data_IF_245526171574
#
_entry.id   IF_245526171574
#
_cell.length_a   1.000
_cell.length_b   1.000
_cell.length_c   1.000
_cell.angle_alpha   90.00
_cell.angle_beta   90.00
_cell.angle_gamma   90.00
#
_symmetry.space_group_name_H-M   'P 1'
#
loop_
_entity.id
_entity.type
_entity.pdbx_description
1 polymer ?
#
# COMPACT_ATOMS: atom_id res chain seq x y z
N UNK A 1 -17.42 -38.50 -44.84
CA UNK A 1 -18.36 -37.75 -44.04
C UNK A 1 -17.60 -37.37 -42.43
N UNK A 2 -16.44 -36.64 -42.58
CA UNK A 2 -16.38 -35.94 -40.80
C UNK A 2 -17.27 -34.94 -40.65
N UNK A 3 -17.14 -35.68 -39.28
CA UNK A 3 -18.13 -34.44 -38.38
C UNK A 3 -17.33 -34.16 -37.25
N UNK A 4 -16.89 -32.60 -37.69
CA UNK A 4 -16.61 -31.72 -36.62
C UNK A 4 -16.54 -32.18 -34.94
N UNK A 5 -15.75 -31.79 -34.59
CA UNK A 5 -15.68 -31.54 -32.89
C UNK A 5 -16.57 -30.79 -32.60
N UNK A 6 -17.58 -30.48 -31.51
CA UNK A 6 -17.92 -29.51 -30.38
C UNK A 6 -17.02 -28.99 -29.63
N UNK A 7 -16.03 -28.32 -30.00
CA UNK A 7 -15.78 -27.34 -28.84
C UNK A 7 -16.50 -26.66 -27.80
N UNK A 8 -16.56 -27.25 -26.34
CA UNK A 8 -16.95 -26.61 -25.56
C UNK A 8 -16.27 -25.43 -25.43
N UNK A 9 -17.25 -24.44 -24.89
CA UNK A 9 -16.72 -22.74 -24.68
C UNK A 9 -15.37 -23.46 -23.67
N UNK A 10 -14.04 -22.79 -23.62
CA UNK A 10 -13.15 -22.49 -22.99
C UNK A 10 -13.60 -21.49 -21.95
N UNK A 11 -14.16 -21.75 -20.90
CA UNK A 11 -14.07 -20.58 -19.35
C UNK A 11 -12.74 -19.69 -19.82
N UNK A 12 -13.12 -18.56 -19.91
CA UNK A 12 -12.19 -17.80 -19.94
C UNK A 12 -11.35 -17.63 -18.55
N UNK A 13 -10.32 -18.31 -18.01
CA UNK A 13 -9.73 -18.12 -16.72
C UNK A 13 -9.67 -16.89 -16.40
N UNK A 14 -10.17 -16.29 -15.95
CA UNK A 14 -9.52 -14.60 -15.10
C UNK A 14 -8.33 -14.50 -15.76
N UNK A 15 -7.38 -13.69 -16.71
CA UNK A 15 -5.81 -13.63 -16.84
C UNK A 15 -5.81 -12.81 -15.47
N UNK A 16 -4.76 -13.34 -14.09
CA UNK A 16 -4.58 -12.73 -12.96
C UNK A 16 -3.60 -11.48 -13.57
N UNK A 17 -4.25 -10.32 -13.04
CA UNK A 17 -3.55 -9.22 -13.96
C UNK A 17 -2.52 -9.04 -12.81
N UNK A 18 -1.16 -9.07 -13.36
CA UNK A 18 -0.41 -8.53 -12.68
C UNK A 18 -0.69 -7.45 -11.79
N UNK A 19 -0.08 -7.44 -10.43
CA UNK A 19 -0.38 -6.10 -9.86
C UNK A 19 0.62 -4.73 -10.39
N UNK A 20 -0.74 -3.97 -10.37
CA UNK A 20 -0.07 -2.59 -10.99
C UNK A 20 0.40 -1.81 -9.78
N UNK A 21 1.48 -1.42 -10.50
CA UNK A 21 2.52 -0.62 -9.75
C UNK A 21 1.77 0.73 -8.65
N UNK A 22 2.45 0.92 -7.81
CA UNK A 22 1.83 2.14 -6.74
C UNK A 22 2.58 2.74 -6.27
N UNK A 23 2.31 4.13 -6.03
CA UNK A 23 2.89 5.54 -5.02
C UNK A 23 2.15 5.48 -4.08
N UNK A 24 3.37 5.90 -3.20
CA UNK A 24 3.16 6.24 -1.71
C UNK A 24 3.17 7.68 -1.58
N UNK A 25 2.10 8.34 -0.75
CA UNK A 25 2.10 10.17 -0.24
C UNK A 25 2.08 9.67 1.21
N UNK A 26 3.38 10.26 1.89
CA UNK A 26 3.52 10.69 3.25
C UNK A 26 3.26 11.98 3.65
N UNK A 27 2.39 12.05 5.12
CA UNK A 27 2.03 13.41 5.33
C UNK A 27 2.47 12.77 7.20
N UNK A 28 3.53 14.26 7.41
CA UNK A 28 3.72 14.33 8.93
C UNK A 28 3.15 15.31 9.79
N UNK A 29 1.89 15.13 10.46
CA UNK A 29 1.17 16.07 10.89
C UNK A 29 0.27 16.73 9.74
N UNK A 30 -0.26 16.34 8.93
CA UNK A 30 -0.84 16.42 7.61
C UNK A 30 0.09 16.98 6.93
N UNK A 31 1.18 17.48 6.78
CA UNK A 31 1.97 18.03 5.81
C UNK A 31 2.96 17.04 5.11
N UNK A 32 2.77 17.39 3.64
CA UNK A 32 3.73 16.16 2.76
C UNK A 32 5.11 16.31 3.25
N UNK A 33 6.02 14.76 3.44
CA UNK A 33 6.97 14.20 3.49
C UNK A 33 7.80 14.40 2.14
N UNK A 34 8.71 15.54 2.07
CA UNK A 34 9.52 15.96 0.77
C UNK A 34 9.80 14.05 -0.02
N UNK A 35 10.42 14.36 -0.84
CA UNK A 35 10.83 12.83 -1.95
C UNK A 35 11.52 12.05 -0.91
N UNK A 36 12.73 12.02 0.27
CA UNK A 36 12.95 11.34 1.07
C UNK A 36 12.76 10.31 1.99
N UNK A 37 11.09 10.62 2.12
CA UNK A 37 10.43 9.97 3.16
C UNK A 37 11.05 10.08 4.67
N UNK A 38 11.83 11.21 4.91
CA UNK A 38 12.60 11.45 6.19
C UNK A 38 11.35 12.42 7.17
N UNK A 39 10.64 11.80 7.93
CA UNK A 39 10.09 12.76 8.83
C UNK A 39 10.44 13.49 9.93
N UNK A 40 10.44 14.62 10.52
CA UNK A 40 11.07 14.90 11.82
C UNK A 40 10.79 14.20 13.23
N UNK A 41 11.31 13.68 13.88
CA UNK A 41 11.07 13.36 15.20
C UNK A 41 9.81 13.55 15.93
N UNK A 42 9.93 15.05 15.99
CA UNK A 42 8.72 15.72 16.31
C UNK A 42 7.44 15.36 16.09
N UNK A 43 7.20 14.70 14.83
CA UNK A 43 5.92 14.48 14.38
C UNK A 43 5.36 13.73 15.26
N UNK A 44 3.40 14.00 15.52
CA UNK A 44 2.53 13.59 16.55
C UNK A 44 2.14 12.26 15.48
N UNK A 45 1.70 12.67 14.27
CA UNK A 45 0.81 11.83 12.83
C UNK A 45 1.41 11.58 11.91
N UNK A 46 1.93 10.34 11.66
CA UNK A 46 1.95 9.96 10.09
C UNK A 46 0.60 9.19 9.53
N UNK A 47 0.73 9.97 8.37
CA UNK A 47 -0.67 9.13 7.68
C UNK A 47 0.29 8.77 5.84
N UNK A 48 0.13 7.74 5.49
CA UNK A 48 0.42 7.09 4.72
C UNK A 48 -0.66 6.96 3.68
N UNK A 49 -0.70 7.22 2.68
CA UNK A 49 -1.62 7.25 1.54
C UNK A 49 -0.79 6.14 -0.05
N UNK A 50 -1.79 5.46 -0.59
CA UNK A 50 -1.48 4.99 -1.37
C UNK A 50 -2.06 4.70 -3.14
N UNK A 51 -1.42 4.87 -3.81
CA UNK A 51 -2.54 5.23 -4.88
C UNK A 51 -1.47 4.80 -6.41
N UNK A 52 -2.05 4.17 -7.62
CA UNK A 52 -2.01 3.81 -8.57
C UNK A 52 -0.87 4.89 -8.47
N UNK A 53 0.53 4.20 -9.49
CA UNK A 53 0.93 5.26 -10.22
C UNK A 53 0.54 5.73 -11.57
N UNK A 54 0.74 6.81 -12.19
CA UNK A 54 0.50 7.66 -13.40
C UNK A 54 0.12 6.59 -14.48
N UNK A 55 1.58 5.92 -14.48
CA UNK A 55 1.51 5.20 -15.93
C UNK A 55 0.40 3.60 -15.53
N UNK A 56 0.14 3.61 -14.20
CA UNK A 56 -0.99 2.14 -13.99
C UNK A 56 -2.10 2.65 -14.18
N UNK A 57 -2.07 3.64 -13.98
CA UNK A 57 -3.26 3.98 -14.11
C UNK A 57 -3.86 4.80 -15.33
N UNK A 58 -2.59 5.17 -16.39
CA UNK A 58 -3.44 4.91 -18.06
C UNK A 58 -3.29 3.58 -18.42
N UNK A 59 -2.90 2.80 -17.91
CA UNK A 59 -2.44 1.13 -18.29
C UNK A 59 -3.89 0.47 -18.20
N UNK A 60 -4.54 0.73 -16.83
CA UNK A 60 -5.56 -0.20 -16.26
C UNK A 60 -6.81 0.99 -15.91
N UNK A 61 -7.03 2.31 -17.17
CA UNK A 61 -8.65 3.27 -16.60
C UNK A 61 -9.74 2.62 -15.92
N UNK A 62 -10.20 1.27 -15.75
CA UNK A 62 -11.22 0.47 -15.42
C UNK A 62 -10.87 0.53 -13.67
N UNK A 63 -9.42 0.90 -13.31
CA UNK A 63 -9.47 1.16 -11.93
C UNK A 63 -9.58 2.54 -11.34
N UNK A 64 -10.02 2.46 -10.29
CA UNK A 64 -9.70 3.53 -9.37
C UNK A 64 -8.17 4.19 -9.06
N UNK A 65 -7.72 5.17 -8.89
CA UNK A 65 -6.34 5.35 -8.36
C UNK A 65 -6.08 5.13 -7.23
N UNK A 66 -7.41 4.91 -5.80
CA UNK A 66 -6.91 5.07 -4.61
C UNK A 66 -6.50 3.23 -4.31
N UNK A 67 -5.70 3.40 -3.42
CA UNK A 67 -5.43 1.88 -3.01
C UNK A 67 -6.10 1.95 -1.60
N UNK A 68 -7.14 1.22 -1.27
CA UNK A 68 -7.60 1.03 0.11
C UNK A 68 -6.73 0.01 1.02
N UNK A 69 -5.85 0.56 1.72
CA UNK A 69 -5.34 -0.55 3.07
C UNK A 69 -6.38 -0.94 3.98
N UNK A 70 -6.40 -2.44 4.49
CA UNK A 70 -7.40 -2.89 5.04
C UNK A 70 -6.89 -3.08 6.42
N UNK A 71 -5.35 -3.88 5.75
CA UNK A 71 -4.76 -4.11 7.08
C UNK A 71 -3.02 -4.14 6.81
N UNK A 72 -2.04 -3.82 7.73
CA UNK A 72 -0.57 -3.45 7.30
C UNK A 72 -0.09 -3.96 9.47
N UNK A 73 1.36 -4.31 8.94
CA UNK A 73 2.23 -4.51 9.62
C UNK A 73 3.27 -3.35 10.08
N UNK A 74 3.42 -2.61 11.26
CA UNK A 74 4.23 -1.85 11.55
C UNK A 74 5.04 -2.04 11.94
N UNK A 75 6.83 -2.39 12.25
CA UNK A 75 8.00 -2.79 13.01
C UNK A 75 8.40 -1.16 12.97
N UNK A 76 9.01 -1.27 14.23
CA UNK A 76 9.91 0.24 14.87
C UNK A 76 10.78 -0.78 14.80
N UNK A 77 12.19 -0.10 14.03
CA UNK A 77 13.34 -0.64 14.21
C UNK A 77 14.53 0.61 14.23
N UNK A 78 15.23 0.33 15.38
CA UNK A 78 16.82 0.87 15.68
C UNK A 78 18.15 0.43 15.26
N UNK A 79 18.46 0.84 14.17
CA UNK A 79 20.17 0.11 14.15
C UNK A 79 18.94 -0.82 13.28
N UNK A 80 19.69 -1.91 13.55
CA UNK A 80 19.16 -3.54 13.63
C UNK A 80 17.78 -4.15 14.55
N UNK A 81 17.55 -3.71 15.51
CA UNK A 81 16.81 -4.34 16.57
C UNK A 81 15.26 -3.71 15.89
N UNK A 82 14.62 -4.58 16.25
CA UNK A 82 12.90 -4.00 16.06
C UNK A 82 12.79 -3.72 17.97
N UNK A 83 12.30 -2.34 18.11
CA UNK A 83 12.08 -1.77 19.58
C UNK A 83 10.77 -1.49 19.39
N UNK A 84 10.07 -1.88 18.56
CA UNK A 84 8.27 -2.19 18.66
C UNK A 84 7.56 -2.47 17.17
N UNK A 85 6.09 -2.55 17.30
CA UNK A 85 4.92 -2.95 16.58
C UNK A 85 4.33 -2.73 17.09
N UNK A 86 3.07 -2.67 15.66
CA UNK A 86 1.98 -2.45 15.36
C UNK A 86 0.90 -2.71 14.63
N UNK A 87 -0.13 -3.46 14.64
CA UNK A 87 -0.57 -4.39 13.66
C UNK A 87 -1.75 -3.14 13.53
N UNK A 88 -1.73 -2.76 12.47
CA UNK A 88 -2.96 -1.52 11.48
C UNK A 88 -3.91 -2.49 10.99
N UNK A 89 -5.40 -2.10 11.69
CA UNK A 89 -6.32 -2.68 10.38
C UNK A 89 -6.91 -1.28 10.39
N UNK A 90 -7.58 -0.86 9.30
CA UNK A 90 -8.78 0.14 8.94
C UNK A 90 -9.42 -0.66 7.82
N UNK A 91 -10.26 0.29 7.24
CA UNK A 91 -11.44 0.26 5.94
C UNK A 91 -11.14 1.44 5.03
N UNK A 92 -10.17 2.15 4.84
CA UNK A 92 -10.12 3.32 4.08
C UNK A 92 -8.69 3.25 3.57
N UNK A 93 -8.57 4.50 2.41
CA UNK A 93 -7.55 4.52 1.95
C UNK A 93 -6.05 5.28 2.74
N UNK A 94 -6.09 5.22 3.58
CA UNK A 94 -5.46 6.21 4.61
C UNK A 94 -4.82 5.23 5.57
N UNK A 95 -3.62 4.94 6.06
CA UNK A 95 -2.90 4.10 7.12
C UNK A 95 -2.64 5.53 7.89
N UNK A 96 -3.30 5.59 9.05
CA UNK A 96 -2.61 6.74 9.96
C UNK A 96 -2.20 5.98 11.47
N UNK A 97 -0.87 6.55 12.01
CA UNK A 97 -0.35 6.05 12.54
C UNK A 97 -0.08 7.59 14.20
N UNK A 98 -0.65 7.32 14.68
CA UNK A 98 -0.72 8.40 16.02
C UNK A 98 0.76 8.20 16.70
N UNK A 99 1.77 8.71 16.98
CA UNK A 99 2.83 8.46 18.15
C UNK A 99 2.83 9.06 19.20
N UNK A 100 3.07 8.15 20.38
CA UNK A 100 3.19 8.62 21.38
C UNK A 100 4.57 9.14 21.80
N UNK A 101 5.16 9.78 22.38
CA UNK A 101 6.40 10.47 22.09
C UNK A 101 7.53 9.69 22.57
N UNK A 102 8.21 8.88 21.75
CA UNK A 102 9.29 7.54 22.18
C UNK A 102 10.17 8.13 20.79
N UNK A 103 10.22 8.41 19.84
CA UNK A 103 10.88 7.96 18.95
C UNK A 103 12.56 8.53 19.08
N UNK A 104 13.30 8.21 18.36
CA UNK A 104 14.40 8.58 18.55
C UNK A 104 15.28 8.50 17.20
N UNK A 105 16.31 9.46 17.11
CA UNK A 105 17.23 9.62 16.00
C UNK A 105 17.41 8.48 15.22
N UNK A 106 17.23 8.22 13.66
CA UNK A 106 17.83 6.87 13.46
C UNK A 106 16.81 5.30 13.56
N UNK A 107 15.80 6.23 14.13
CA UNK A 107 14.45 4.95 14.67
C UNK A 107 13.76 4.89 13.11
N UNK A 108 12.94 3.81 12.55
CA UNK A 108 12.97 3.32 11.03
C UNK A 108 11.34 2.78 11.58
N UNK A 109 10.33 3.45 10.59
CA UNK A 109 9.31 2.36 10.62
C UNK A 109 9.46 1.64 9.43
N UNK A 110 9.12 0.08 9.49
CA UNK A 110 8.83 -0.86 7.94
C UNK A 110 7.50 -1.26 7.77
N UNK A 111 6.76 -0.46 6.94
CA UNK A 111 5.23 -0.82 6.48
C UNK A 111 5.52 -1.96 5.83
N UNK A 112 4.42 -2.85 6.07
CA UNK A 112 4.42 -4.00 5.42
C UNK A 112 2.90 -3.85 5.05
N UNK A 113 2.30 -3.59 4.28
CA UNK A 113 0.70 -3.84 3.57
C UNK A 113 0.50 -5.22 3.19
N UNK A 114 -0.55 -6.27 4.30
CA UNK A 114 -1.03 -7.29 4.25
C UNK A 114 -2.13 -7.51 3.34
N UNK A 115 -3.13 -6.64 3.37
CA UNK A 115 -4.52 -6.34 2.49
C UNK A 115 -4.64 -5.55 2.37
N UNK A 116 -3.69 -4.93 0.68
CA UNK A 116 -4.15 -3.40 -0.20
C UNK A 116 -5.04 -4.37 -1.42
N UNK A 117 -6.24 -3.31 -1.56
CA UNK A 117 -6.89 -3.49 -2.66
C UNK A 117 -7.45 -1.75 -3.40
N UNK A 118 -7.46 -2.50 -4.97
CA UNK A 118 -7.93 -1.79 -5.73
C UNK A 118 -9.38 -2.11 -5.86
N UNK A 119 -10.13 -0.74 -6.11
CA UNK A 119 -11.63 -0.64 -6.27
C UNK A 119 -11.40 -0.68 -7.94
N UNK A 120 -12.60 -1.70 -8.66
CA UNK A 120 -12.84 -0.83 -9.82
C UNK A 120 -13.81 -0.05 -10.11
N UNK A 121 -14.20 0.81 -10.97
CA UNK A 121 -14.77 1.97 -11.10
C UNK A 121 -16.59 1.18 -11.38
N UNK A 122 -16.36 -0.69 -11.22
CA UNK A 122 -17.75 -0.87 -11.14
C UNK A 122 -18.48 -1.09 -9.44
N UNK A 123 -17.40 -0.91 -8.75
CA UNK A 123 -17.69 -1.06 -7.42
C UNK A 123 -17.27 -2.78 -6.72
N UNK A 124 -16.73 -3.25 -7.55
CA UNK A 124 -15.74 -4.43 -7.56
C UNK A 124 -14.46 -3.96 -6.91
N UNK A 125 -13.40 -5.18 -6.05
CA UNK A 125 -11.92 -4.82 -5.42
C UNK A 125 -11.31 -6.34 -5.91
N UNK A 126 -10.26 -5.79 -6.61
CA UNK A 126 -8.89 -6.53 -6.50
C UNK A 126 -7.77 -6.67 -5.15
N UNK A 127 -7.89 -8.02 -5.01
CA UNK A 127 -6.72 -7.45 -3.77
C UNK A 127 -4.95 -7.43 -4.69
N UNK A 128 -4.55 -6.79 -4.41
CA UNK A 128 -2.96 -7.04 -4.44
C UNK A 128 -2.30 -7.87 -4.06
N UNK A 129 -1.65 -9.12 -4.90
CA UNK A 129 -1.20 -10.12 -4.75
C UNK A 129 0.08 -10.60 -4.09
N UNK A 130 1.14 -8.99 -4.15
CA UNK A 130 2.43 -8.87 -3.81
C UNK A 130 2.17 -8.15 -2.25
N UNK A 131 3.17 -8.76 -1.13
CA UNK A 131 3.15 -7.51 0.04
C UNK A 131 4.22 -6.34 -0.22
N UNK A 132 3.74 -5.46 -0.19
CA UNK A 132 4.09 -4.26 -0.16
C UNK A 132 4.88 -3.53 0.65
N UNK A 133 6.25 -3.18 0.57
CA UNK A 133 6.63 -2.46 1.93
C UNK A 133 6.74 -1.32 1.52
N UNK A 134 7.30 -0.50 2.54
CA UNK A 134 7.54 0.87 2.82
C UNK A 134 8.09 1.41 3.68
N UNK A 135 9.26 2.58 3.82
CA UNK A 135 10.02 2.13 5.12
C UNK A 135 10.43 4.23 5.22
N UNK A 136 10.15 4.15 6.52
CA UNK A 136 9.59 5.65 6.83
C UNK A 136 10.59 5.95 7.89
N UNK A 137 11.89 6.80 7.56
CA UNK A 137 12.98 7.37 8.62
C UNK A 137 12.59 8.42 9.50
N UNK A 138 13.55 8.60 10.54
CA UNK A 138 13.48 9.56 10.79
C UNK A 138 14.47 10.21 11.29
N UNK A 139 14.23 11.70 11.46
CA UNK A 139 15.33 12.80 11.57
C UNK A 139 15.06 13.55 12.23
N UNK A 140 16.05 14.31 13.07
CA UNK A 140 15.91 15.51 13.92
C UNK A 140 15.41 16.51 13.14
#
# INVERSE_FOLDING_TARGET
MLVSLNSLPQRTLAQAIADPPVQFTILADGKPVGPTSKVPISSQTITLTCQLTPEAHRQHPELDSNVIIKNAVINRVRGTTRVGFLNWSGSGNDLSIAFAPAEAPGDRYIIQLEDARIQYKNGTSMRLQKPIFYTISFRD
#
